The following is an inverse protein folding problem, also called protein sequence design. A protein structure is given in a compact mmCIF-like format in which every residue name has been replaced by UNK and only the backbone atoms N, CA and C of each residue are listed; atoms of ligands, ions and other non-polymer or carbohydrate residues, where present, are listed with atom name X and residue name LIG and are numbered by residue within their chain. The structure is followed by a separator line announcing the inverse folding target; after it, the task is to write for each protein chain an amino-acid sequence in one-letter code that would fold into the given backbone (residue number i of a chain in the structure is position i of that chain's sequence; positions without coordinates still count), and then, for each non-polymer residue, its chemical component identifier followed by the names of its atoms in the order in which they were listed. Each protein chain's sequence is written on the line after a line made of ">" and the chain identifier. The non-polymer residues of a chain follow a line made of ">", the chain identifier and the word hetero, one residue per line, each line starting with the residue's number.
data_IF_724360650503
#
_entry.id   IF_724360650503
#
_cell.length_a   1.000
_cell.length_b   1.000
_cell.length_c   1.000
_cell.angle_alpha   90.00
_cell.angle_beta   90.00
_cell.angle_gamma   90.00
#
_symmetry.space_group_name_H-M   'P 1'
#
loop_
_entity.id
_entity.type
_entity.pdbx_description
1 polymer ?
#
# COMPACT_ATOMS: atom_id res chain seq x y z
N UNK A 1 8.97 -4.87 -12.79
CA UNK A 1 8.07 -4.13 -13.09
C UNK A 1 7.85 -3.10 -11.83
N UNK A 2 7.14 -2.01 -11.95
CA UNK A 2 6.88 -1.24 -10.98
C UNK A 2 5.82 -0.75 -10.48
N UNK A 3 5.82 -1.34 -9.02
CA UNK A 3 4.96 -2.12 -8.16
C UNK A 3 4.63 -0.56 -7.34
N UNK A 4 2.51 -0.06 -6.79
CA UNK A 4 2.62 0.81 -5.61
C UNK A 4 1.92 -0.47 -4.79
N UNK A 5 2.58 -0.85 -3.70
CA UNK A 5 1.46 -1.49 -2.73
C UNK A 5 1.01 -0.34 -1.76
N UNK A 6 -0.60 -1.21 -1.35
CA UNK A 6 -1.36 -1.02 -0.39
C UNK A 6 -1.86 -1.86 0.06
N UNK A 7 -1.26 -1.79 1.78
CA UNK A 7 -1.42 -2.24 3.13
C UNK A 7 -1.52 -2.09 4.23
N UNK A 8 -2.17 -2.38 5.32
CA UNK A 8 -1.56 -2.35 6.42
C UNK A 8 -1.09 -3.42 7.60
N UNK A 9 -2.26 -4.34 8.06
CA UNK A 9 -1.68 -5.29 8.86
C UNK A 9 -0.12 -6.32 8.73
N UNK A 10 -0.26 -6.90 9.07
CA UNK A 10 1.37 -8.12 9.08
C UNK A 10 0.68 -8.91 7.95
N UNK A 11 -0.22 -9.55 7.68
CA UNK A 11 -0.90 -9.85 6.56
C UNK A 11 -0.29 -9.63 5.20
N UNK A 12 -0.51 -8.01 4.91
CA UNK A 12 -0.17 -7.28 3.89
C UNK A 12 1.53 -7.16 4.00
N UNK A 13 1.88 -6.77 5.23
CA UNK A 13 3.97 -6.87 5.39
C UNK A 13 3.99 -7.95 4.70
N UNK A 14 3.88 -9.31 4.88
CA UNK A 14 3.78 -10.33 4.14
C UNK A 14 4.31 -10.26 2.15
N UNK A 15 3.02 -9.76 2.03
CA UNK A 15 2.86 -9.88 0.87
C UNK A 15 3.98 -8.75 0.16
N UNK A 16 4.51 -7.26 0.88
CA UNK A 16 4.92 -6.72 0.50
C UNK A 16 6.62 -6.86 0.50
N UNK A 17 6.82 -7.85 1.41
CA UNK A 17 8.65 -8.62 1.40
C UNK A 17 8.54 -9.65 0.03
N UNK A 18 7.60 -10.62 0.28
CA UNK A 18 7.39 -11.27 -1.14
C UNK A 18 7.50 -10.75 -2.67
N UNK A 19 7.20 -9.49 -2.97
CA UNK A 19 7.42 -8.73 -4.24
C UNK A 19 8.67 -8.07 -3.83
N UNK A 20 9.42 -7.45 -2.83
CA UNK A 20 10.82 -7.21 -2.88
C UNK A 20 11.75 -8.15 -2.94
N UNK A 21 11.33 -9.44 -2.84
CA UNK A 21 11.88 -10.59 -2.81
C UNK A 21 12.47 -10.80 -4.22
N UNK A 22 11.13 -11.25 -4.74
CA UNK A 22 11.08 -11.04 -6.04
C UNK A 22 11.75 -10.58 -6.92
N UNK A 23 12.37 -9.07 -6.72
CA UNK A 23 13.13 -8.31 -7.81
C UNK A 23 12.10 -7.40 -8.21
N UNK A 24 10.76 -7.45 -8.14
CA UNK A 24 10.05 -5.99 -8.61
C UNK A 24 10.63 -4.82 -7.73
N UNK A 25 10.02 -3.78 -8.19
CA UNK A 25 10.21 -2.26 -8.15
C UNK A 25 9.25 -1.77 -7.15
N UNK A 26 9.25 -2.03 -6.25
CA UNK A 26 8.22 -1.11 -5.00
C UNK A 26 8.57 0.34 -5.17
N UNK A 27 7.96 1.25 -6.01
CA UNK A 27 8.02 2.69 -6.55
C UNK A 27 7.22 3.53 -4.91
N UNK A 28 6.41 3.37 -4.55
CA UNK A 28 5.62 3.74 -4.01
C UNK A 28 4.95 3.03 -2.68
N UNK A 29 4.58 2.80 -1.11
CA UNK A 29 3.85 2.35 -0.44
C UNK A 29 2.99 3.15 0.18
N UNK A 30 1.59 2.57 -0.07
CA UNK A 30 0.62 3.21 0.71
C UNK A 30 0.05 2.61 2.44
N UNK A 31 -0.45 3.15 3.23
CA UNK A 31 -0.57 2.21 4.54
C UNK A 31 -1.47 3.09 4.93
N UNK A 32 -2.69 2.53 6.17
CA UNK A 32 -3.24 3.46 6.94
C UNK A 32 -2.28 4.72 7.97
N UNK A 33 -2.94 5.79 8.24
CA UNK A 33 -2.21 6.47 9.23
C UNK A 33 -2.23 5.77 10.64
N UNK A 34 -1.25 5.81 11.28
CA UNK A 34 -0.66 5.35 12.32
C UNK A 34 -1.62 5.42 13.51
N UNK A 35 -2.69 4.51 13.85
CA UNK A 35 -3.83 4.44 15.18
C UNK A 35 -2.86 3.79 16.27
N UNK A 36 -3.59 4.40 17.61
CA UNK A 36 -3.48 3.89 18.75
C UNK A 36 -3.81 2.36 18.87
N UNK A 37 -3.11 1.42 19.67
CA UNK A 37 -3.64 -0.16 19.31
C UNK A 37 -2.78 -0.71 20.79
N UNK A 38 -3.25 -1.42 21.40
CA UNK A 38 -2.98 -2.41 22.21
C UNK A 38 -3.34 -1.63 23.57
N UNK A 39 -2.78 -2.37 24.86
CA UNK A 39 -3.35 -1.49 26.08
C UNK A 39 -2.56 -0.05 26.56
N UNK A 40 -2.97 0.82 26.76
CA UNK A 40 -2.82 1.92 26.60
C UNK A 40 -2.66 3.14 25.09
N UNK A 41 -3.21 3.05 24.51
CA UNK A 41 -3.49 2.83 23.39
C UNK A 41 -2.28 3.94 22.67
N UNK A 42 -1.03 3.64 22.20
CA UNK A 42 -0.30 4.46 22.16
C UNK A 42 -0.08 4.05 20.64
N UNK A 43 -0.02 5.27 19.99
CA UNK A 43 0.31 4.71 18.48
C UNK A 43 1.28 4.11 17.94
N UNK A 44 0.98 3.00 17.30
CA UNK A 44 1.54 2.27 16.58
C UNK A 44 1.47 2.46 14.86
N UNK A 45 2.67 1.82 14.58
CA UNK A 45 2.94 2.17 13.17
C UNK A 45 2.51 0.89 12.55
N UNK A 46 1.70 1.11 11.69
CA UNK A 46 1.47 -0.23 10.45
C UNK A 46 2.75 -1.26 10.51
N UNK A 47 2.47 -2.33 10.44
CA UNK A 47 3.48 -3.47 9.87
C UNK A 47 4.15 -2.93 8.12
N UNK A 48 2.80 -2.99 7.64
CA UNK A 48 3.51 -2.26 6.01
C UNK A 48 4.72 -1.30 6.27
N UNK A 49 4.03 -0.22 7.27
CA UNK A 49 5.14 1.20 6.97
C UNK A 49 6.58 0.73 7.99
N UNK A 50 6.40 0.16 9.00
CA UNK A 50 7.92 -0.25 9.58
C UNK A 50 8.55 -1.23 8.41
N UNK A 51 7.73 -1.97 7.50
CA UNK A 51 9.04 -2.69 6.48
C UNK A 51 9.34 -1.76 5.52
N UNK A 52 8.62 -1.37 5.09
CA UNK A 52 9.16 -0.38 4.21
C UNK A 52 9.71 0.75 4.46
N UNK A 53 9.93 1.19 5.45
CA UNK A 53 10.73 2.27 6.16
C UNK A 53 11.97 1.60 6.15
N UNK A 54 12.39 0.62 6.65
CA UNK A 54 13.32 -0.51 7.03
C UNK A 54 13.78 -1.17 5.50
N UNK A 55 12.49 -0.90 4.62
CA UNK A 55 13.85 -1.12 2.92
C UNK A 55 14.07 0.23 2.65
N UNK A 56 13.69 1.45 3.12
CA UNK A 56 14.53 2.55 2.04
C UNK A 56 13.17 3.09 1.54
N UNK A 57 11.63 2.40 1.37
CA UNK A 57 10.65 2.74 0.47
C UNK A 57 10.16 4.00 0.90
N UNK A 58 9.25 5.18 -0.27
CA UNK A 58 8.69 6.15 0.10
C UNK A 58 7.14 5.46 0.33
N UNK A 59 7.07 5.99 1.93
CA UNK A 59 5.35 5.78 2.23
C UNK A 59 4.38 7.11 2.36
N UNK A 60 3.69 6.77 2.15
CA UNK A 60 2.49 7.56 2.12
C UNK A 60 1.62 7.21 2.85
N UNK A 61 0.72 8.30 3.50
CA UNK A 61 -0.46 7.56 4.73
C UNK A 61 -2.01 8.52 4.19
N UNK A 62 -2.59 8.25 3.55
CA UNK A 62 -3.57 9.19 3.26
C UNK A 62 -4.85 8.17 4.55
N UNK A 63 -5.16 9.69 4.69
CA UNK A 63 -6.91 9.28 5.26
C UNK A 63 -7.97 9.04 4.38
N UNK A 64 -7.88 9.04 2.90
CA UNK A 64 -8.91 9.07 1.70
C UNK A 64 -7.45 9.31 0.97
N UNK A 65 -8.44 7.85 0.11
CA UNK A 65 -7.48 8.45 -1.32
C UNK A 65 -8.33 8.77 -2.76
N UNK A 66 -9.30 9.52 -2.52
CA UNK A 66 -9.55 10.31 -3.18
C UNK A 66 -9.29 12.03 -3.28
N UNK A 67 -7.88 12.09 -2.81
CA UNK A 67 -7.65 13.74 -2.54
C UNK A 67 -6.27 13.59 -3.56
N UNK A 68 -6.15 14.85 -4.48
CA UNK A 68 -5.61 14.84 -5.59
C UNK A 68 -4.01 14.44 -5.32
N UNK A 69 -3.70 14.62 -4.29
CA UNK A 69 -2.51 14.47 -3.72
C UNK A 69 -2.15 13.32 -3.90
N UNK A 70 -2.87 12.44 -3.59
CA UNK A 70 -2.56 10.96 -3.51
C UNK A 70 -2.32 10.52 -4.78
N UNK A 71 -3.55 10.81 -5.74
CA UNK A 71 -4.14 9.89 -7.01
C UNK A 71 -2.34 10.81 -7.75
N UNK A 72 -1.66 11.91 -7.68
CA UNK A 72 -0.54 12.81 -8.20
C UNK A 72 0.97 11.46 -7.42
N UNK A 73 0.26 11.54 -6.37
CA UNK A 73 1.75 10.47 -5.62
C UNK A 73 1.58 9.42 -6.24
N UNK A 74 0.74 8.39 -6.53
CA UNK A 74 0.60 7.15 -7.19
C UNK A 74 1.13 7.40 -8.67
N UNK A 75 0.30 8.62 -9.60
CA UNK A 75 0.63 8.85 -11.37
C UNK A 75 2.50 8.89 -11.42
N UNK A 76 3.36 9.67 -10.42
CA UNK A 76 4.12 10.20 -10.62
C UNK A 76 5.21 9.27 -10.13
N UNK A 77 4.61 7.75 -9.18
CA UNK A 77 5.07 6.91 -9.41
C UNK A 77 5.41 5.41 -10.41
N UNK A 78 4.53 6.22 -11.69
CA UNK A 78 3.99 5.17 -12.50
C UNK A 78 3.90 4.07 -12.84
N UNK A 79 3.35 3.40 -11.66
CA UNK A 79 3.20 1.85 -11.53
C UNK A 79 2.27 1.16 -12.92
N UNK A 80 3.06 -0.26 -13.07
CA UNK A 80 2.39 -0.50 -13.75
C UNK A 80 1.13 -1.47 -13.35
N UNK A 81 1.30 -1.86 -11.93
CA UNK A 81 0.13 -2.54 -11.58
C UNK A 81 -0.04 -1.97 -9.86
N UNK A 82 -1.20 -1.36 -9.31
CA UNK A 82 -1.16 -1.27 -7.67
C UNK A 82 -1.44 -2.52 -7.48
N UNK A 83 -1.18 -3.50 -6.29
CA UNK A 83 -1.20 -4.15 -5.32
C UNK A 83 -1.75 -3.99 -4.32
N UNK A 84 -2.94 -4.92 -3.91
CA UNK A 84 -3.64 -3.98 -2.73
C UNK A 84 -3.66 -5.68 -1.52
N UNK A 85 -3.66 -5.27 -0.52
CA UNK A 85 -3.77 -6.64 0.63
C UNK A 85 -4.14 -5.41 1.69
N UNK A 86 -5.87 -5.72 2.48
CA UNK A 86 -5.99 -5.54 3.93
C UNK A 86 -5.54 -3.92 4.07
N UNK A 87 -6.20 -3.24 2.87
CA UNK A 87 -5.61 -1.89 2.98
C UNK A 87 -6.44 -0.86 3.70
N UNK A 88 -7.57 -1.59 3.84
CA UNK A 88 -8.92 -1.23 4.51
C UNK A 88 -9.28 0.91 4.23
N UNK A 89 -8.83 0.92 2.81
CA UNK A 89 -9.95 2.69 2.39
C UNK A 89 -9.99 1.71 0.48
N UNK A 90 -11.01 2.33 0.61
CA UNK A 90 -11.76 1.98 -1.27
C UNK A 90 -11.00 2.81 -2.04
N UNK A 91 -10.56 1.95 -3.01
CA UNK A 91 -9.78 2.49 -4.16
C UNK A 91 -11.00 3.44 -4.92
N UNK A 92 -10.90 4.25 -5.54
CA UNK A 92 -11.43 5.15 -6.38
C UNK A 92 -11.07 4.82 -7.97
N UNK A 93 -12.62 4.86 -8.64
CA UNK A 93 -12.19 4.67 -10.00
C UNK A 93 -11.04 5.46 -11.12
N UNK A 94 -10.68 6.53 -10.42
CA UNK A 94 -9.15 7.12 -10.93
C UNK A 94 -7.90 6.52 -10.60
N UNK A 95 -8.03 5.73 -9.49
CA UNK A 95 -6.73 5.09 -8.75
C UNK A 95 -6.95 3.63 -9.86
N UNK A 96 -8.18 3.09 -10.10
CA UNK A 96 -8.69 1.87 -10.48
C UNK A 96 -7.91 1.99 -12.17
N UNK A 97 -8.08 2.57 -12.35
CA UNK A 97 -7.59 2.97 -14.34
C UNK A 97 -6.50 3.32 -14.45
N UNK A 98 -5.80 4.33 -13.61
CA UNK A 98 -4.04 4.59 -13.25
C UNK A 98 -3.11 3.85 -14.19
N UNK A 99 -2.79 2.32 -13.39
CA UNK A 99 -2.00 1.57 -13.48
C UNK A 99 -2.66 0.79 -15.37
N UNK A 100 -1.49 0.74 -15.97
CA UNK A 100 -2.24 -0.29 -17.06
C UNK A 100 -2.27 -2.02 -17.14
N UNK A 101 -1.75 -2.34 -15.97
CA UNK A 101 -2.63 -3.60 -15.61
C UNK A 101 -3.28 -3.72 -14.25
N UNK A 102 -4.23 -2.52 -14.17
CA UNK A 102 -5.38 -2.40 -13.55
C UNK A 102 -3.97 -2.69 -11.68
N UNK A 103 -5.40 -3.11 -10.77
CA UNK A 103 -5.08 -3.28 -8.89
C UNK A 103 -5.76 -4.48 -8.84
N UNK A 104 -4.59 -5.24 -8.35
CA UNK A 104 -4.86 -6.16 -8.16
C UNK A 104 -5.17 -6.83 -6.39
N UNK A 105 -6.24 -7.01 -6.15
CA UNK A 105 -6.00 -7.53 -4.85
C UNK A 105 -6.07 -8.74 -4.08
N UNK A 106 -5.11 -9.11 -2.97
CA UNK A 106 -5.09 -10.16 -2.44
C UNK A 106 -6.15 -10.40 -1.83
N UNK A 107 -6.96 -11.20 -1.46
CA UNK A 107 -8.27 -11.67 -0.41
C UNK A 107 -8.15 -12.94 -0.21
N UNK A 108 -8.67 -12.55 1.34
CA UNK A 108 -7.89 -14.14 2.02
C UNK A 108 -9.31 -15.21 1.93
N UNK A 109 -9.63 -15.60 1.28
CA UNK A 109 -10.68 -16.73 0.59
C UNK A 109 -10.47 -17.04 -1.17
N UNK A 110 -11.21 -18.01 -0.86
CA UNK A 110 -11.89 -18.77 -2.69
C UNK A 110 -12.96 -17.46 -2.69
N UNK A 111 -12.90 -17.02 -3.76
CA UNK A 111 -13.88 -16.57 -4.36
C UNK A 111 -14.97 -16.71 -4.99
#
# INVERSE_FOLDING_TARGET
>A
MKIVFAGTPVFAAVALKALLDSGHEVTLVLTQPDRPAGRGLKPQAPAVKRLAEQRGLKVVQPSSLNSADVVRAVASASPDVIVVAAYGLILPETLLNLPPLGCLNIHASLL
#
